data_IF_791852772080
#
_entry.id   IF_791852772080
#
_cell.length_a   1.000
_cell.length_b   1.000
_cell.length_c   1.000
_cell.angle_alpha   90.00
_cell.angle_beta   90.00
_cell.angle_gamma   90.00
#
_symmetry.space_group_name_H-M   'P 1'
#
loop_
_entity.id
_entity.type
_entity.pdbx_description
1 polymer ?
#
# COMPACT_ATOMS: atom_id res chain seq x y z
N UNK A 1 16.13 -10.03 6.64
CA UNK A 1 15.43 -8.45 6.93
C UNK A 1 14.70 -8.51 8.16
N UNK A 2 15.78 -7.52 9.41
CA UNK A 2 14.40 -7.43 10.41
C UNK A 2 13.21 -6.18 10.15
N UNK A 3 12.27 -7.14 10.62
CA UNK A 3 10.83 -6.70 10.86
C UNK A 3 10.95 -5.34 11.54
N UNK A 4 10.53 -4.15 11.04
CA UNK A 4 10.41 -2.63 11.63
C UNK A 4 9.35 -2.76 12.79
N UNK A 5 9.68 -2.00 13.83
CA UNK A 5 8.79 -1.87 15.08
C UNK A 5 7.58 -1.64 14.47
N UNK A 6 6.75 -1.67 15.54
CA UNK A 6 5.14 -1.31 14.95
C UNK A 6 4.93 0.41 15.08
N UNK A 7 4.58 0.87 14.09
CA UNK A 7 4.55 2.63 14.28
C UNK A 7 3.08 2.68 14.97
N UNK A 8 3.20 3.73 15.81
CA UNK A 8 1.70 4.03 16.41
C UNK A 8 0.82 5.09 15.36
N UNK A 9 -0.69 4.54 15.40
CA UNK A 9 -1.54 5.09 14.19
C UNK A 9 -1.00 6.44 14.13
N UNK A 10 -1.28 7.00 13.43
CA UNK A 10 -0.79 8.59 13.51
C UNK A 10 -1.96 9.67 12.47
N UNK A 11 -2.62 10.33 12.99
CA UNK A 11 -4.04 10.70 12.46
C UNK A 11 -3.83 11.72 12.07
N UNK A 12 -4.24 12.72 11.14
CA UNK A 12 -4.10 14.07 10.40
C UNK A 12 -2.96 14.99 10.35
N UNK A 13 -2.66 15.94 9.53
CA UNK A 13 -1.41 16.57 9.42
C UNK A 13 -1.16 17.13 10.38
N UNK A 14 -0.94 17.58 11.38
CA UNK A 14 -0.54 17.98 12.64
C UNK A 14 0.17 17.05 13.43
N UNK A 15 -0.71 15.39 12.95
CA UNK A 15 -0.15 14.21 13.90
C UNK A 15 1.33 13.82 12.88
N UNK A 16 1.11 13.36 11.54
CA UNK A 16 1.69 13.49 10.66
C UNK A 16 3.34 14.51 10.98
N UNK A 17 2.95 15.61 10.78
CA UNK A 17 4.29 16.57 11.21
C UNK A 17 4.51 15.78 12.51
N UNK A 18 4.23 15.90 13.33
CA UNK A 18 5.19 15.44 14.91
C UNK A 18 5.43 14.12 14.32
N UNK A 19 5.34 13.01 13.86
CA UNK A 19 5.41 11.91 13.58
C UNK A 19 6.76 11.69 12.61
N UNK A 20 7.22 12.45 11.59
CA UNK A 20 7.94 13.25 10.81
C UNK A 20 9.02 13.79 11.77
N UNK A 21 8.97 14.68 12.42
CA UNK A 21 9.64 15.05 12.95
C UNK A 21 10.60 14.43 14.63
N UNK A 22 9.84 13.15 14.89
CA UNK A 22 10.15 12.78 16.08
C UNK A 22 11.30 11.65 15.60
N UNK A 23 10.58 11.25 14.67
CA UNK A 23 11.31 9.68 13.80
C UNK A 23 12.09 10.38 12.73
N UNK A 24 12.08 11.07 12.33
CA UNK A 24 13.15 11.50 10.72
C UNK A 24 13.27 10.54 9.69
N UNK A 25 12.34 9.75 9.71
CA UNK A 25 11.99 8.92 8.88
C UNK A 25 10.68 9.45 7.74
N UNK A 26 10.93 9.01 6.54
CA UNK A 26 9.91 9.56 5.26
C UNK A 26 8.90 8.28 5.62
N UNK A 27 7.90 8.70 4.66
CA UNK A 27 6.82 8.11 5.16
C UNK A 27 6.16 7.30 3.37
N UNK A 28 5.49 7.08 3.42
CA UNK A 28 4.84 6.65 1.62
C UNK A 28 3.43 7.23 1.76
N UNK A 29 2.85 8.09 0.95
CA UNK A 29 1.62 8.60 1.38
C UNK A 29 1.10 9.28 -0.13
N UNK A 30 -0.03 8.76 -0.96
CA UNK A 30 -0.82 9.25 -2.04
C UNK A 30 -0.54 10.80 -1.76
N UNK A 31 -0.39 11.42 -3.65
CA UNK A 31 -0.06 12.42 -4.11
C UNK A 31 -1.59 13.25 -3.60
N UNK A 32 -2.70 13.12 -3.32
CA UNK A 32 -3.71 14.07 -3.16
C UNK A 32 -3.93 14.19 -1.62
N UNK A 33 -2.88 13.73 -0.97
CA UNK A 33 -2.81 14.32 0.68
C UNK A 33 -2.92 15.67 1.27
N UNK A 34 -3.36 16.28 2.05
CA UNK A 34 -3.31 17.30 2.36
C UNK A 34 -1.82 17.85 2.85
N UNK A 35 -1.13 19.16 2.42
CA UNK A 35 0.09 19.76 2.85
C UNK A 35 0.41 19.12 4.05
N UNK A 36 1.50 18.60 4.99
CA UNK A 36 2.08 18.46 6.44
C UNK A 36 3.30 19.89 6.56
N UNK A 37 2.49 20.29 7.57
CA UNK A 37 3.82 21.53 8.00
C UNK A 37 5.16 21.11 7.91
N UNK A 38 6.07 21.32 7.60
CA UNK A 38 7.65 21.32 7.64
C UNK A 38 8.07 20.47 6.59
N UNK A 39 7.03 19.41 5.80
CA UNK A 39 7.72 18.75 5.00
C UNK A 39 7.37 18.89 3.80
N UNK A 40 8.49 18.10 2.75
CA UNK A 40 8.19 17.74 1.55
C UNK A 40 7.60 16.36 0.74
N UNK A 41 6.16 16.88 -0.03
CA UNK A 41 5.90 15.58 -1.11
C UNK A 41 6.91 15.40 -2.37
N UNK A 42 7.93 14.22 -2.21
CA UNK A 42 8.34 13.66 -3.24
C UNK A 42 7.95 13.19 -3.78
N UNK A 43 7.54 12.65 -5.37
CA UNK A 43 7.32 12.19 -6.55
C UNK A 43 8.09 10.22 -5.97
N UNK A 44 7.33 9.24 -6.18
CA UNK A 44 8.60 8.46 -5.92
C UNK A 44 7.98 7.70 -7.42
N UNK A 45 9.44 7.86 -7.83
CA UNK A 45 9.54 7.33 -9.70
C UNK A 45 10.26 6.30 -9.61
N UNK A 46 10.53 5.46 -8.90
CA UNK A 46 11.94 4.65 -9.20
C UNK A 46 11.71 4.10 -7.73
N UNK A 47 12.00 2.70 -7.37
CA UNK A 47 11.17 2.04 -7.89
C UNK A 47 9.17 2.32 -8.09
N UNK A 48 8.61 2.27 -8.73
CA UNK A 48 7.60 3.08 -8.90
C UNK A 48 6.51 2.09 -7.68
N UNK A 49 6.07 2.74 -6.89
CA UNK A 49 5.23 1.87 -5.99
C UNK A 49 4.02 1.47 -6.11
N UNK A 50 3.74 -0.21 -6.07
CA UNK A 50 3.29 -0.74 -6.68
C UNK A 50 2.17 -0.70 -4.87
N UNK A 51 0.83 -0.73 -5.25
CA UNK A 51 -0.47 -0.20 -4.49
C UNK A 51 -0.92 -1.75 -4.79
N UNK A 52 -1.11 -2.58 -3.51
CA UNK A 52 -1.75 -4.04 -3.52
C UNK A 52 -3.56 -3.59 -3.36
N UNK A 53 -4.23 -4.15 -4.23
CA UNK A 53 -5.46 -4.39 -4.07
C UNK A 53 -5.75 -5.64 -3.09
N UNK A 54 -6.57 -5.53 -2.03
CA UNK A 54 -6.63 -6.92 -1.56
C UNK A 54 -8.30 -6.84 -1.04
N UNK A 55 -8.91 -8.28 -1.32
CA UNK A 55 -10.24 -8.44 -1.27
C UNK A 55 -9.88 -9.16 0.09
N UNK A 56 -10.65 -9.36 0.86
CA UNK A 56 -10.55 -9.26 2.51
C UNK A 56 -12.08 -9.98 3.03
N UNK A 57 -11.84 -11.42 3.43
CA UNK A 57 -13.04 -11.84 4.02
C UNK A 57 -12.85 -13.06 5.38
N UNK A 58 -13.84 -13.51 6.07
CA UNK A 58 -13.72 -14.28 7.08
C UNK A 58 -13.36 -15.96 5.92
N UNK A 59 -12.63 -16.67 6.47
CA UNK A 59 -11.94 -18.28 6.33
C UNK A 59 -13.06 -18.77 5.81
N UNK A 60 -13.89 -19.14 6.64
CA UNK A 60 -14.79 -19.66 6.83
C UNK A 60 -16.48 -19.10 5.97
N UNK A 61 -16.41 -17.98 4.93
CA UNK A 61 -16.80 -17.81 4.06
C UNK A 61 -17.62 -18.65 3.16
N UNK A 62 -18.81 -18.70 2.83
CA UNK A 62 -19.24 -19.17 1.55
C UNK A 62 -20.19 -18.75 0.85
N UNK A 63 -20.34 -17.37 1.23
CA UNK A 63 -21.46 -16.48 0.47
C UNK A 63 -21.05 -16.48 -1.49
N UNK A 64 -21.80 -16.67 -1.74
CA UNK A 64 -21.85 -16.54 -3.54
C UNK A 64 -21.14 -15.88 -3.83
N UNK A 65 -21.37 -14.42 -3.66
CA UNK A 65 -20.50 -13.34 -3.69
C UNK A 65 -19.07 -13.29 -3.78
N UNK A 66 -18.78 -14.00 -3.07
CA UNK A 66 -16.99 -14.10 -2.84
C UNK A 66 -16.51 -14.93 -4.31
N UNK A 67 -17.27 -15.87 -4.66
CA UNK A 67 -17.11 -16.55 -5.87
C UNK A 67 -16.96 -15.60 -7.15
N UNK A 68 -18.52 -14.50 -6.99
CA UNK A 68 -18.73 -13.43 -8.64
C UNK A 68 -17.36 -12.60 -8.14
N UNK A 69 -17.34 -12.25 -6.92
CA UNK A 69 -16.46 -10.27 -6.39
C UNK A 69 -14.67 -11.32 -7.38
N UNK A 70 -14.76 -12.32 -6.74
CA UNK A 70 -12.90 -13.37 -7.42
C UNK A 70 -12.90 -13.15 -9.02
N UNK A 71 -14.37 -13.72 -9.95
CA UNK A 71 -14.50 -13.83 -10.73
C UNK A 71 -14.04 -12.76 -11.49
N UNK A 72 -15.52 -11.27 -11.32
CA UNK A 72 -14.76 -10.02 -11.58
C UNK A 72 -13.37 -9.39 -11.42
N UNK A 73 -12.73 -9.67 -10.12
CA UNK A 73 -11.21 -9.33 -10.09
C UNK A 73 -10.03 -9.86 -10.99
N UNK A 74 -10.29 -11.00 -11.18
CA UNK A 74 -9.62 -11.95 -12.69
C UNK A 74 -9.27 -11.27 -13.79
N UNK A 75 -10.86 -11.13 -14.04
CA UNK A 75 -11.30 -10.25 -15.22
C UNK A 75 -10.74 -9.07 -15.12
N UNK A 76 -10.84 -8.56 -14.49
CA UNK A 76 -10.14 -6.22 -14.65
C UNK A 76 -8.84 -6.60 -14.53
N UNK A 77 -8.62 -7.47 -13.59
CA UNK A 77 -6.90 -7.73 -13.34
C UNK A 77 -5.91 -8.53 -14.37
N UNK A 78 -6.53 -9.46 -15.63
CA UNK A 78 -6.06 -9.74 -16.68
C UNK A 78 -6.56 -8.33 -17.82
N UNK A 79 -7.51 -7.78 -18.08
CA UNK A 79 -7.60 -6.77 -19.03
C UNK A 79 -6.97 -5.77 -18.79
N UNK A 80 -6.24 -5.22 -17.37
CA UNK A 80 -5.70 -4.25 -17.31
C UNK A 80 -4.24 -4.40 -16.91
N UNK A 81 -3.78 -5.81 -17.11
CA UNK A 81 -2.38 -6.65 -17.09
C UNK A 81 -1.78 -5.77 -15.47
N UNK A 82 -2.48 -6.20 -14.13
CA UNK A 82 -2.67 -5.73 -12.57
C UNK A 82 -1.23 -6.77 -12.68
N UNK A 83 -1.09 -7.97 -13.08
CA UNK A 83 -0.71 -9.02 -12.25
C UNK A 83 0.91 -8.90 -13.43
N UNK A 84 1.02 -8.25 -14.30
CA UNK A 84 2.39 -7.92 -15.38
C UNK A 84 3.03 -7.13 -13.74
N UNK A 85 4.50 -7.75 -13.74
CA UNK A 85 5.58 -6.89 -12.73
C UNK A 85 6.02 -5.71 -14.24
N UNK A 86 6.11 -4.30 -13.36
CA UNK A 86 6.52 -3.77 -14.33
C UNK A 86 8.07 -4.34 -13.94
N UNK A 87 9.31 -3.93 -15.34
CA UNK A 87 10.67 -3.60 -15.83
C UNK A 87 10.97 -2.84 -14.67
N UNK A 88 12.21 -3.76 -13.48
CA UNK A 88 12.30 -2.55 -12.69
C UNK A 88 11.59 -2.60 -11.18
N UNK A 89 10.73 -3.14 -11.15
CA UNK A 89 9.86 -3.32 -10.25
C UNK A 89 10.13 -3.98 -8.86
N UNK A 90 10.44 -3.17 -7.55
CA UNK A 90 11.05 -3.55 -6.38
C UNK A 90 9.75 -4.28 -5.78
N UNK A 91 9.95 -5.62 -5.90
CA UNK A 91 9.30 -6.06 -4.32
C UNK A 91 9.67 -6.96 -3.28
N UNK A 92 9.37 -6.52 -1.84
CA UNK A 92 10.20 -7.07 -1.15
C UNK A 92 10.19 -8.39 -1.24
N UNK A 93 10.87 -9.12 -0.74
CA UNK A 93 11.19 -10.74 -0.66
C UNK A 93 9.88 -11.29 0.22
N UNK A 94 9.22 -12.43 -0.94
CA UNK A 94 7.99 -12.94 -0.12
C UNK A 94 7.99 -13.37 1.31
N UNK A 95 7.16 -13.51 2.30
CA UNK A 95 7.20 -14.01 3.84
C UNK A 95 7.50 -15.32 3.20
N UNK A 96 8.07 -15.60 3.42
CA UNK A 96 8.51 -17.09 4.16
C UNK A 96 7.36 -17.61 5.19
N UNK A 97 6.39 -18.41 4.89
CA UNK A 97 5.31 -18.98 5.58
C UNK A 97 5.38 -19.96 6.74
#
# INVERSE_FOLDING_TARGET
MARSRPHPHVVGAAGTARHLRSHGLPILTMSERPAVPGAVLRPLVEPVACHAWALVHRRDATHPALATLRAAAAELAGAEGWRARPAGAWLPGGETR
#
